data_IF_941073820211
#
_entry.id   IF_941073820211
#
_cell.length_a   1.000
_cell.length_b   1.000
_cell.length_c   1.000
_cell.angle_alpha   90.00
_cell.angle_beta   90.00
_cell.angle_gamma   90.00
#
_symmetry.space_group_name_H-M   'P 1'
#
loop_
_entity.id
_entity.type
_entity.pdbx_description
1 polymer ?
#
# COMPACT_ATOMS: atom_id res chain seq x y z
N UNK A 1 0.55 -10.26 14.07
CA UNK A 1 0.59 -9.01 13.50
C UNK A 1 1.58 -8.54 12.67
N UNK A 2 1.28 -8.44 11.34
CA UNK A 2 2.38 -7.54 10.39
C UNK A 2 2.30 -6.10 10.59
N UNK A 3 3.37 -5.31 10.83
CA UNK A 3 3.87 -3.86 10.66
C UNK A 3 3.34 -3.72 9.71
N UNK A 4 2.01 -2.46 9.27
CA UNK A 4 1.71 -1.87 8.24
C UNK A 4 2.42 -0.92 7.16
N UNK A 5 2.80 -0.05 8.62
CA UNK A 5 4.38 0.75 7.74
C UNK A 5 5.16 0.20 6.66
N UNK A 6 5.69 -1.08 7.82
CA UNK A 6 6.60 -1.70 6.90
C UNK A 6 6.47 -2.07 5.79
N UNK A 7 5.17 -2.68 5.65
CA UNK A 7 4.85 -3.40 4.63
C UNK A 7 4.09 -2.11 3.23
N UNK A 8 3.50 -1.25 3.64
CA UNK A 8 3.55 0.24 3.01
C UNK A 8 5.03 0.57 2.20
N UNK A 9 5.45 0.72 2.93
CA UNK A 9 6.81 0.99 2.36
C UNK A 9 8.11 0.28 1.45
N UNK A 10 7.49 -1.23 1.62
CA UNK A 10 7.74 -2.32 0.87
C UNK A 10 7.19 -2.13 -0.49
N UNK A 11 6.02 -2.08 -0.20
CA UNK A 11 5.29 -1.97 -1.42
C UNK A 11 5.78 -1.00 -2.15
N UNK A 12 5.36 0.48 -1.45
CA UNK A 12 6.01 1.30 -2.70
C UNK A 12 7.06 1.59 -2.85
N UNK A 13 8.28 0.58 -2.76
CA UNK A 13 9.29 0.58 -3.29
C UNK A 13 9.42 -0.33 -4.36
N UNK A 14 8.50 -1.36 -4.67
CA UNK A 14 8.10 -2.34 -5.78
C UNK A 14 7.60 -1.61 -7.02
N UNK A 15 6.27 -0.53 -6.42
CA UNK A 15 5.87 0.33 -7.04
C UNK A 15 6.57 1.33 -7.76
N UNK A 16 7.69 2.02 -7.15
CA UNK A 16 8.74 2.84 -8.17
C UNK A 16 9.97 2.29 -8.01
N UNK A 17 10.70 2.65 -9.20
CA UNK A 17 11.80 2.31 -9.49
C UNK A 17 13.10 2.53 -8.78
N UNK A 18 14.06 2.04 -8.86
CA UNK A 18 14.89 2.41 -7.81
C UNK A 18 16.07 3.65 -7.72
N UNK A 19 15.31 4.47 -8.89
CA UNK A 19 16.05 5.57 -9.27
C UNK A 19 15.08 7.19 -8.46
N UNK A 20 14.02 6.63 -8.55
CA UNK A 20 12.41 7.54 -8.19
C UNK A 20 12.55 6.99 -6.22
N UNK A 21 13.47 8.18 -5.82
CA UNK A 21 13.14 8.94 -4.79
C UNK A 21 11.33 8.77 -3.85
N UNK A 22 11.27 8.28 -2.59
CA UNK A 22 10.27 8.85 -2.22
C UNK A 22 10.28 8.71 -0.15
N UNK A 23 9.93 10.02 0.50
CA UNK A 23 9.88 9.77 1.66
C UNK A 23 9.21 8.64 2.48
N UNK A 24 9.73 7.99 2.90
CA UNK A 24 9.45 6.50 3.93
C UNK A 24 8.02 7.30 4.49
N UNK A 25 6.80 6.37 4.59
CA UNK A 25 6.17 6.62 5.68
C UNK A 25 6.56 6.26 6.83
N UNK A 26 6.30 7.19 8.11
CA UNK A 26 6.99 6.50 9.50
C UNK A 26 5.30 6.78 10.45
N UNK A 27 4.33 7.28 9.96
CA UNK A 27 2.93 7.05 10.90
C UNK A 27 2.07 7.24 10.29
N UNK A 28 0.68 6.20 10.97
CA UNK A 28 -0.40 6.03 10.37
C UNK A 28 -1.05 7.30 9.94
N UNK A 29 -1.11 8.45 10.47
CA UNK A 29 -1.53 9.63 10.44
C UNK A 29 -1.18 10.44 9.00
N UNK A 30 0.24 10.09 8.70
CA UNK A 30 1.25 11.02 7.69
C UNK A 30 -0.10 10.68 6.20
N UNK A 31 -0.03 11.41 5.43
CA UNK A 31 -0.78 12.15 3.97
C UNK A 31 0.45 11.31 3.26
N UNK A 32 -0.45 10.58 2.31
CA UNK A 32 0.32 10.15 0.82
C UNK A 32 1.24 11.33 0.18
N UNK A 33 0.52 13.04 0.57
CA UNK A 33 1.09 13.77 -0.77
C UNK A 33 2.36 14.17 0.08
N UNK A 34 2.40 14.41 1.32
CA UNK A 34 3.75 14.43 1.92
C UNK A 34 4.83 13.46 1.56
N UNK A 35 4.81 12.00 1.07
CA UNK A 35 5.49 11.43 1.36
C UNK A 35 6.02 11.06 -0.52
N UNK A 36 5.52 12.36 -1.29
CA UNK A 36 5.82 12.55 -2.90
C UNK A 36 5.43 11.71 -3.88
N UNK A 37 4.11 10.90 -2.97
CA UNK A 37 3.34 10.20 -4.34
C UNK A 37 2.50 10.83 -5.02
N UNK A 38 2.57 10.19 -5.97
CA UNK A 38 1.28 10.89 -7.40
C UNK A 38 0.15 10.19 -7.46
N UNK A 39 -0.84 10.43 -8.31
CA UNK A 39 -2.04 9.67 -8.81
C UNK A 39 -1.68 7.84 -9.05
N UNK A 40 -0.48 8.26 -10.35
CA UNK A 40 -0.05 6.81 -10.42
C UNK A 40 0.38 5.67 -9.78
N UNK A 41 1.42 6.56 -8.50
CA UNK A 41 1.87 5.92 -7.44
C UNK A 41 0.84 4.98 -6.78
N UNK A 42 -0.43 5.88 -6.40
CA UNK A 42 -1.00 5.55 -5.66
C UNK A 42 -2.10 4.32 -5.95
N UNK A 43 -2.05 4.61 -7.38
CA UNK A 43 -2.62 3.80 -8.28
C UNK A 43 -1.78 2.06 -8.00
N UNK A 44 -0.59 2.01 -8.58
CA UNK A 44 0.37 1.02 -7.92
C UNK A 44 0.03 0.59 -6.93
N UNK A 45 -0.03 1.27 -5.75
CA UNK A 45 0.11 1.09 -4.40
C UNK A 45 -1.25 -0.14 -4.33
N UNK A 46 -2.31 0.34 -4.32
CA UNK A 46 -3.37 -0.14 -4.39
C UNK A 46 -4.03 -1.18 -4.72
N UNK A 47 -3.21 -1.28 -6.13
CA UNK A 47 -3.17 -2.73 -7.21
C UNK A 47 -2.22 -4.01 -5.82
N UNK A 48 -1.42 -3.31 -5.91
CA UNK A 48 -0.05 -4.45 -5.16
C UNK A 48 -1.00 -4.54 -3.86
N UNK A 49 -1.28 -3.73 -2.89
CA UNK A 49 -2.43 -4.37 -1.89
C UNK A 49 -3.59 -4.93 -2.26
N UNK A 50 -4.35 -4.77 -2.89
CA UNK A 50 -5.23 -5.60 -3.30
C UNK A 50 -4.51 -7.27 -3.70
N UNK A 51 -3.89 -7.57 -4.45
CA UNK A 51 -2.88 -8.83 -4.57
C UNK A 51 -3.01 -9.05 -3.04
N UNK A 52 -2.20 -8.87 -2.26
CA UNK A 52 -1.68 -9.16 -1.04
C UNK A 52 -2.87 -9.27 -0.17
N UNK A 53 -3.52 -8.46 0.10
CA UNK A 53 -4.94 -8.78 0.87
C UNK A 53 -6.30 -9.26 -0.18
N UNK A 54 -5.97 -10.01 -1.22
CA UNK A 54 -6.93 -10.31 -1.94
C UNK A 54 -8.49 -10.16 -1.75
N UNK A 55 -7.96 -8.74 -2.68
CA UNK A 55 -9.38 -7.24 -2.57
C UNK A 55 -9.81 -7.47 -4.14
N UNK A 56 -11.25 -7.42 -4.11
CA UNK A 56 -11.56 -7.11 -5.63
C UNK A 56 -10.74 -5.98 -6.17
N UNK A 57 -10.09 -5.75 -7.94
CA UNK A 57 -9.56 -4.63 -8.29
C UNK A 57 -10.46 -3.64 -8.77
N UNK A 58 -11.87 -4.09 -8.68
CA UNK A 58 -12.67 -2.88 -9.00
C UNK A 58 -12.70 -2.05 -7.86
N UNK A 59 -12.47 -2.43 -6.50
CA UNK A 59 -12.84 -1.62 -5.03
C UNK A 59 -11.71 -1.15 -5.23
N UNK A 60 -10.32 -1.68 -5.57
CA UNK A 60 -8.81 -0.84 -5.52
C UNK A 60 -8.87 0.15 -6.12
N UNK A 61 -9.37 0.44 -7.13
CA UNK A 61 -9.63 0.99 -8.34
C UNK A 61 -10.41 2.48 -7.51
N UNK A 62 -11.31 1.97 -7.09
CA UNK A 62 -11.95 3.27 -6.68
C UNK A 62 -11.47 3.88 -5.13
N UNK A 63 -10.41 3.22 -4.51
CA UNK A 63 -9.86 3.53 -3.09
C UNK A 63 -9.12 5.28 -3.48
N UNK A 64 -9.41 5.64 -2.45
CA UNK A 64 -8.65 7.53 -2.73
C UNK A 64 -8.45 7.95 -1.15
N UNK A 65 -7.91 6.57 -0.58
CA UNK A 65 -7.02 7.54 1.05
C UNK A 65 -6.36 8.55 0.61
N UNK A 66 -6.12 9.74 1.65
CA UNK A 66 -5.64 10.47 1.75
C UNK A 66 -4.34 10.59 2.70
N UNK A 67 -4.40 9.50 3.49
CA UNK A 67 -3.83 9.23 5.07
C UNK A 67 -3.69 7.48 4.40
N UNK A 68 -2.71 7.56 5.30
CA UNK A 68 -2.01 5.73 6.03
C UNK A 68 -3.16 5.24 6.40
N UNK A 69 -3.73 5.79 7.74
CA UNK A 69 -4.99 5.09 8.20
C UNK A 69 -5.96 4.77 7.63
N UNK A 70 -6.41 6.07 6.66
CA UNK A 70 -7.46 5.48 5.68
C UNK A 70 -7.78 4.56 4.44
N UNK A 71 -6.24 4.17 4.28
CA UNK A 71 -5.69 3.41 4.02
C UNK A 71 -5.57 2.21 3.74
N UNK A 72 -5.35 2.25 5.21
CA UNK A 72 -5.51 0.71 6.46
C UNK A 72 -7.19 0.20 6.82
N UNK A 73 -8.07 1.09 6.80
CA UNK A 73 -9.31 1.30 7.15
C UNK A 73 -10.31 0.49 6.06
N UNK A 74 -9.62 1.01 4.91
CA UNK A 74 -10.21 0.56 3.72
C UNK A 74 -9.77 -0.67 3.59
N UNK A 75 -8.13 -1.37 3.76
CA UNK A 75 -8.37 -2.66 3.30
C UNK A 75 -8.50 -3.32 4.20
N UNK A 76 -9.04 -2.82 5.98
CA UNK A 76 -9.53 -3.70 6.64
C UNK A 76 -11.27 -3.75 6.22
N UNK A 77 -11.50 -3.37 5.68
CA UNK A 77 -13.42 -3.39 5.04
C UNK A 77 -13.48 -4.10 4.19
N UNK A 78 -12.39 -4.50 3.20
CA UNK A 78 -12.58 -5.17 1.77
C UNK A 78 -11.66 -6.37 1.75
N UNK A 79 -11.09 -6.48 2.85
CA UNK A 79 -9.63 -8.02 2.39
C UNK A 79 -10.40 -9.36 2.85
N UNK A 80 -9.97 -9.72 1.82
CA UNK A 80 -10.53 -11.56 2.04
C UNK A 80 -9.30 -12.53 2.62
N UNK A 81 -8.05 -11.61 2.92
CA UNK A 81 -6.87 -12.58 3.31
C UNK A 81 -6.27 -11.36 4.10
N UNK A 82 -5.36 -12.05 4.90
CA UNK A 82 -4.18 -11.28 5.85
C UNK A 82 -3.43 -12.07 5.25
N UNK A 83 -2.03 -11.24 4.62
CA UNK A 83 -0.22 -12.01 4.67
C UNK A 83 0.25 -12.75 5.75
N UNK A 84 0.96 -13.35 5.62
CA UNK A 84 1.41 -14.35 6.66
C UNK A 84 2.64 -13.22 7.55
N UNK A 85 3.19 -12.19 6.45
CA UNK A 85 4.43 -11.90 6.94
C UNK A 85 4.65 -10.53 5.76
N UNK A 86 5.35 -9.46 6.41
CA UNK A 86 6.05 -8.72 5.05
C UNK A 86 6.08 -9.15 4.25
N UNK A 87 7.18 -10.08 4.41
CA UNK A 87 8.63 -11.05 3.07
C UNK A 87 7.69 -11.62 2.67
N UNK A 88 6.29 -12.52 2.80
CA UNK A 88 5.42 -13.45 1.97
C UNK A 88 4.73 -12.52 1.22
N UNK A 89 4.52 -11.11 1.69
CA UNK A 89 3.57 -10.24 0.97
C UNK A 89 4.28 -9.70 0.15
N UNK A 90 5.54 -9.28 0.27
CA UNK A 90 6.17 -8.28 -1.08
C UNK A 90 6.48 -9.40 -2.18
N UNK A 91 6.76 -10.98 -1.42
CA UNK A 91 7.16 -11.83 -2.83
C UNK A 91 5.75 -11.79 -4.11
N UNK A 92 4.56 -11.60 -3.45
CA UNK A 92 2.93 -11.87 -4.09
C UNK A 92 3.37 -11.00 -4.99
N UNK A 93 4.32 -9.61 -5.05
CA UNK A 93 4.31 -8.48 -6.03
C UNK A 93 5.56 -8.74 -6.48
N UNK A 94 6.09 -9.11 -6.77
CA UNK A 94 7.67 -8.81 -7.06
C UNK A 94 7.93 -9.81 -8.36
#
# INVERSE_FOLDING_TARGET
>A
MIDFLELLNGVARVARPAHHEFVPVTSMDEKFVDSCFDSMDMLMIAMYMAMIYDIDDEIAKEMRPETVQEMFDLIQQHKRQDPESVAAALELIK
#
